data_IF_912293964126
#
_entry.id   IF_912293964126
#
_cell.length_a   1.000
_cell.length_b   1.000
_cell.length_c   1.000
_cell.angle_alpha   90.00
_cell.angle_beta   90.00
_cell.angle_gamma   90.00
#
_symmetry.space_group_name_H-M   'P 1'
#
loop_
_entity.id
_entity.type
_entity.pdbx_description
1 polymer ?
#
# COMPACT_ATOMS: atom_id res chain seq x y z
N UNK A 1 -20.98 26.99 15.11
CA UNK A 1 -22.00 26.70 13.35
C UNK A 1 -21.29 25.44 13.01
N UNK A 2 -21.43 24.58 13.48
CA UNK A 2 -21.64 23.23 12.90
C UNK A 2 -21.78 23.21 11.65
N UNK A 3 -20.76 23.01 10.82
CA UNK A 3 -20.23 22.56 9.49
C UNK A 3 -20.44 20.92 9.06
N UNK A 4 -21.47 20.47 8.47
CA UNK A 4 -21.70 19.29 7.87
C UNK A 4 -20.69 18.53 7.82
N UNK A 5 -20.42 17.43 8.91
CA UNK A 5 -20.11 16.06 8.40
C UNK A 5 -21.08 15.24 7.56
N UNK A 6 -20.42 15.35 6.01
CA UNK A 6 -21.37 14.64 5.20
C UNK A 6 -22.19 13.44 5.70
N UNK A 7 -23.78 13.47 6.12
CA UNK A 7 -24.38 12.24 6.03
C UNK A 7 -23.78 11.08 4.58
N UNK A 8 -22.90 10.52 5.16
CA UNK A 8 -22.37 9.31 4.43
C UNK A 8 -23.78 8.04 4.60
N UNK A 9 -24.40 7.57 3.95
CA UNK A 9 -25.39 6.59 3.68
C UNK A 9 -25.07 5.63 4.43
N UNK A 10 -25.37 4.98 6.16
CA UNK A 10 -25.26 4.20 6.97
C UNK A 10 -24.77 3.28 6.83
N UNK A 11 -23.81 2.76 5.15
CA UNK A 11 -23.28 1.16 5.36
C UNK A 11 -21.88 1.49 6.68
N UNK A 12 -21.97 0.57 6.99
CA UNK A 12 -20.80 0.71 8.38
C UNK A 12 -20.14 -0.39 7.37
N UNK A 13 -18.44 -0.18 7.50
CA UNK A 13 -17.22 -0.44 6.75
C UNK A 13 -16.74 -1.95 7.69
N UNK A 14 -16.50 -2.76 6.52
CA UNK A 14 -16.45 -4.41 7.67
C UNK A 14 -14.82 -3.90 7.44
N UNK A 15 -14.41 -3.52 8.54
CA UNK A 15 -12.49 -3.65 8.85
C UNK A 15 -12.38 -4.84 8.85
N UNK A 16 -11.25 -5.26 8.69
CA UNK A 16 -10.53 -6.86 9.09
C UNK A 16 -8.75 -6.70 8.54
N UNK A 17 -7.98 -6.66 9.55
CA UNK A 17 -6.85 -6.97 8.80
C UNK A 17 -6.43 -8.39 8.22
N UNK A 18 -7.18 -9.29 8.76
CA UNK A 18 -6.45 -10.63 7.58
C UNK A 18 -6.68 -10.18 5.87
N UNK A 19 -7.80 -9.09 5.66
CA UNK A 19 -8.07 -8.63 4.61
C UNK A 19 -6.95 -7.60 3.72
N UNK A 20 -6.53 -7.01 5.10
CA UNK A 20 -5.53 -5.88 4.34
C UNK A 20 -4.58 -6.92 3.92
N UNK A 21 -3.98 -7.65 4.62
CA UNK A 21 -2.94 -9.02 4.61
C UNK A 21 -2.89 -9.57 3.08
N UNK A 22 -4.15 -9.74 3.36
CA UNK A 22 -5.00 -10.82 1.82
C UNK A 22 -3.95 -10.00 1.05
N UNK A 23 -4.86 -8.33 0.71
CA UNK A 23 -4.49 -7.55 -0.21
C UNK A 23 -3.23 -7.42 -0.65
N UNK A 24 -2.57 -6.99 0.55
CA UNK A 24 -1.19 -6.75 0.64
C UNK A 24 -0.02 -7.66 -0.33
N UNK A 25 -0.29 -8.74 0.10
CA UNK A 25 -0.10 -10.26 0.05
C UNK A 25 0.35 -10.62 -1.44
N UNK A 26 -1.03 -10.31 -2.15
CA UNK A 26 -1.26 -11.36 -3.18
C UNK A 26 -0.80 -10.70 -4.39
N UNK A 27 -0.30 -9.59 -4.49
CA UNK A 27 1.33 -9.22 -5.60
C UNK A 27 2.11 -9.67 -5.96
N UNK A 28 3.21 -9.63 -4.71
CA UNK A 28 3.90 -10.63 -4.03
C UNK A 28 4.18 -12.10 -3.81
N UNK A 29 2.35 -12.70 -3.58
CA UNK A 29 2.83 -14.48 -3.93
C UNK A 29 2.83 -14.60 -5.28
N UNK A 30 1.89 -13.91 -5.96
CA UNK A 30 1.54 -14.07 -7.81
C UNK A 30 2.89 -14.28 -7.83
N UNK A 31 3.70 -13.45 -7.92
CA UNK A 31 4.86 -13.23 -8.82
C UNK A 31 6.14 -14.10 -8.39
N UNK A 32 6.09 -14.30 -6.53
CA UNK A 32 6.81 -15.40 -5.92
C UNK A 32 6.58 -16.54 -6.89
N UNK A 33 5.29 -17.13 -6.99
CA UNK A 33 4.91 -18.20 -7.89
C UNK A 33 5.47 -18.11 -9.05
N UNK A 34 5.10 -17.18 -9.81
CA UNK A 34 5.19 -17.15 -11.27
C UNK A 34 6.99 -17.40 -11.58
N UNK A 35 7.67 -16.79 -11.06
CA UNK A 35 8.83 -16.71 -10.92
C UNK A 35 9.83 -18.05 -10.39
N UNK A 36 8.95 -17.92 -9.11
CA UNK A 36 9.47 -19.31 -8.73
C UNK A 36 9.54 -20.46 -9.50
N UNK A 37 8.55 -20.63 -10.43
CA UNK A 37 7.77 -21.99 -11.61
C UNK A 37 9.55 -21.80 -12.75
N UNK A 38 9.52 -20.64 -12.94
CA UNK A 38 10.51 -20.33 -14.04
C UNK A 38 11.97 -20.61 -13.42
N UNK A 39 12.31 -20.64 -12.43
CA UNK A 39 13.60 -20.81 -11.75
C UNK A 39 13.73 -22.24 -10.94
N UNK A 40 12.52 -22.36 -10.70
CA UNK A 40 12.39 -24.54 -10.75
C UNK A 40 12.97 -25.10 -11.95
N UNK A 41 11.77 -24.54 -12.67
CA UNK A 41 12.12 -25.22 -14.57
C UNK A 41 13.71 -24.95 -14.69
N UNK A 42 14.38 -23.86 -14.72
CA UNK A 42 15.74 -23.71 -15.15
C UNK A 42 16.44 -24.78 -14.23
N UNK A 43 16.53 -24.56 -12.88
CA UNK A 43 17.31 -25.57 -12.30
C UNK A 43 17.25 -26.97 -12.91
N UNK A 44 15.80 -27.55 -13.19
CA UNK A 44 15.30 -29.02 -13.22
C UNK A 44 16.19 -29.05 -15.08
N UNK A 45 16.26 -28.34 -15.99
CA UNK A 45 17.02 -28.15 -16.94
C UNK A 45 18.47 -28.51 -16.74
N UNK A 46 18.41 -27.32 -15.69
CA UNK A 46 20.28 -27.26 -15.74
C UNK A 46 20.85 -28.80 -15.03
N UNK A 47 20.58 -29.47 -14.37
CA UNK A 47 20.49 -31.03 -13.78
C UNK A 47 20.40 -32.12 -14.69
N UNK A 48 19.18 -32.27 -15.88
CA UNK A 48 18.89 -32.58 -16.87
C UNK A 48 20.19 -33.14 -18.12
N UNK A 49 19.99 -31.85 -18.30
CA UNK A 49 20.80 -31.67 -19.63
C UNK A 49 22.55 -31.39 -19.53
N UNK A 50 22.87 -31.02 -18.18
CA UNK A 50 24.60 -30.94 -17.68
C UNK A 50 25.23 -30.13 -17.86
N UNK A 51 25.96 -29.41 -16.63
CA UNK A 51 26.86 -28.01 -16.86
C UNK A 51 27.76 -27.49 -17.98
N UNK A 52 27.89 -28.76 -19.35
CA UNK A 52 28.63 -28.60 -20.48
C UNK A 52 27.38 -27.79 -21.21
N UNK A 53 26.43 -27.98 -21.06
CA UNK A 53 25.36 -27.68 -22.50
C UNK A 53 24.68 -26.06 -21.67
N UNK A 54 24.57 -25.49 -20.12
CA UNK A 54 24.47 -24.51 -19.95
C UNK A 54 25.94 -23.89 -20.28
N UNK A 55 26.85 -24.09 -20.19
CA UNK A 55 28.45 -23.10 -20.50
C UNK A 55 28.39 -23.12 -22.07
N UNK A 56 27.76 -23.75 -22.84
CA UNK A 56 27.13 -23.54 -24.35
C UNK A 56 26.79 -22.44 -24.76
N UNK A 57 25.58 -22.60 -24.12
CA UNK A 57 24.19 -22.02 -24.43
C UNK A 57 24.31 -20.48 -23.62
N UNK A 58 25.44 -20.29 -22.60
CA UNK A 58 25.74 -18.64 -21.53
C UNK A 58 26.73 -18.24 -22.65
N UNK A 59 27.21 -18.49 -23.85
CA UNK A 59 28.55 -18.71 -24.38
C UNK A 59 27.98 -18.08 -25.85
N UNK A 60 26.95 -18.78 -26.09
CA UNK A 60 26.49 -18.19 -27.39
C UNK A 60 25.14 -17.07 -27.24
N UNK A 61 24.76 -17.07 -26.05
CA UNK A 61 23.28 -16.16 -25.60
C UNK A 61 23.74 -15.46 -24.27
N UNK A 62 23.64 -14.34 -24.80
CA UNK A 62 24.34 -13.24 -23.61
C UNK A 62 22.83 -12.68 -23.26
N UNK A 63 22.21 -12.88 -23.84
CA UNK A 63 20.58 -12.18 -23.65
C UNK A 63 19.77 -13.01 -22.59
N UNK A 64 19.98 -14.71 -22.76
CA UNK A 64 19.85 -15.78 -21.72
C UNK A 64 20.33 -15.61 -20.63
N UNK A 65 21.76 -15.31 -20.08
CA UNK A 65 22.01 -15.08 -18.96
C UNK A 65 21.45 -13.63 -18.43
N UNK A 66 21.08 -12.59 -19.05
CA UNK A 66 20.27 -10.97 -18.62
C UNK A 66 19.02 -11.32 -18.12
N UNK A 67 18.48 -12.34 -18.95
CA UNK A 67 16.80 -13.13 -18.37
C UNK A 67 16.80 -14.07 -17.47
N UNK A 68 18.24 -15.08 -16.98
CA UNK A 68 18.09 -15.66 -15.86
C UNK A 68 17.87 -15.10 -15.05
N UNK A 69 19.11 -13.92 -14.79
CA UNK A 69 19.46 -13.02 -13.74
C UNK A 69 17.89 -12.16 -12.84
N UNK A 70 17.80 -11.74 -13.99
CA UNK A 70 16.32 -10.92 -13.95
C UNK A 70 15.04 -12.25 -13.75
N UNK A 71 14.53 -13.12 -14.00
CA UNK A 71 13.71 -13.33 -13.27
C UNK A 71 14.04 -14.47 -11.83
N UNK A 72 15.94 -14.50 -11.53
CA UNK A 72 16.36 -14.51 -9.94
C UNK A 72 15.93 -13.73 -9.19
N UNK A 73 16.31 -12.45 -9.55
CA UNK A 73 16.12 -10.62 -8.65
C UNK A 73 14.60 -10.88 -8.95
N UNK A 74 14.03 -10.62 -9.34
CA UNK A 74 12.42 -10.80 -9.16
C UNK A 74 11.97 -11.81 -8.43
N UNK A 75 12.53 -12.76 -8.28
CA UNK A 75 11.95 -13.55 -7.17
C UNK A 75 12.42 -13.74 -5.97
N UNK A 76 13.53 -12.74 -5.73
CA UNK A 76 14.22 -12.66 -4.37
C UNK A 76 13.46 -11.30 -4.18
N UNK A 77 13.06 -9.93 -4.87
CA UNK A 77 12.29 -9.28 -4.76
C UNK A 77 11.10 -9.40 -4.25
N UNK A 78 9.94 -10.15 -4.91
CA UNK A 78 8.99 -10.61 -4.18
C UNK A 78 9.07 -11.39 -3.04
N UNK A 79 9.80 -12.06 -2.81
CA UNK A 79 10.06 -12.90 -1.13
C UNK A 79 10.36 -11.44 -0.12
N UNK A 80 10.88 -10.89 -0.70
CA UNK A 80 11.69 -9.42 0.37
C UNK A 80 10.10 -8.57 0.50
N UNK A 81 9.57 -8.30 -0.24
CA UNK A 81 7.97 -7.08 -0.22
C UNK A 81 7.30 -8.54 0.27
N UNK A 82 7.37 -9.36 0.31
CA UNK A 82 6.43 -10.58 0.95
C UNK A 82 7.25 -10.48 2.86
N UNK A 83 7.88 -10.39 3.28
CA UNK A 83 8.33 -10.12 4.17
C UNK A 83 8.27 -9.06 4.71
N UNK A 84 8.89 -7.90 3.79
CA UNK A 84 8.38 -6.57 4.65
C UNK A 84 7.07 -5.78 5.22
N UNK A 85 6.00 -6.22 3.61
CA UNK A 85 5.07 -5.88 4.15
C UNK A 85 4.13 -6.49 5.41
N UNK A 86 4.26 -7.97 5.51
CA UNK A 86 3.48 -8.36 6.54
C UNK A 86 4.46 -7.98 8.07
N UNK A 87 5.51 -7.76 7.64
CA UNK A 87 6.16 -6.85 9.11
C UNK A 87 5.73 -5.88 9.21
N UNK A 88 5.50 -4.75 8.27
CA UNK A 88 5.10 -3.97 8.35
C UNK A 88 3.82 -3.40 8.81
N UNK A 89 2.53 -4.34 8.41
CA UNK A 89 1.54 -4.80 8.53
C UNK A 89 1.16 -4.85 10.39
N UNK A 90 2.29 -6.26 10.80
CA UNK A 90 2.23 -6.48 12.10
C UNK A 90 2.19 -5.26 12.91
N UNK A 91 3.69 -4.60 12.66
CA UNK A 91 4.03 -3.78 13.58
C UNK A 91 2.57 -2.60 13.60
N UNK A 92 2.36 -2.12 12.66
CA UNK A 92 0.90 -1.49 12.49
C UNK A 92 -0.71 -1.60 13.20
N UNK A 93 -0.85 -3.09 13.02
CA UNK A 93 -1.86 -3.51 14.01
C UNK A 93 -1.66 -3.64 15.75
N UNK A 94 -0.22 -3.83 15.89
CA UNK A 94 0.44 -3.83 17.31
C UNK A 94 0.60 -2.09 17.64
N UNK A 95 0.91 -1.43 17.06
CA UNK A 95 0.87 -0.33 17.67
C UNK A 95 -0.45 0.44 17.49
N UNK A 96 -2.04 0.23 17.09
CA UNK A 96 -3.17 0.22 17.15
C UNK A 96 -3.91 -0.67 18.17
N UNK A 97 -3.33 -1.44 18.47
CA UNK A 97 -3.88 -2.36 19.38
C UNK A 97 -3.46 -1.81 21.07
N UNK A 98 -2.02 -1.27 20.93
CA UNK A 98 -1.52 -0.48 22.12
C UNK A 98 -1.65 0.67 22.76
N UNK A 99 -2.33 1.53 21.33
CA UNK A 99 -2.81 2.68 21.89
C UNK A 99 -4.45 2.45 21.95
N UNK A 100 -5.32 1.91 21.01
CA UNK A 100 -6.29 1.25 21.34
C UNK A 100 -7.04 0.24 21.54
N UNK A 101 -7.12 -0.14 23.12
CA UNK A 101 -7.07 -1.63 23.64
C UNK A 101 -8.97 -1.84 23.14
N UNK A 102 -9.82 -1.14 22.77
CA UNK A 102 -11.49 -1.19 21.82
C UNK A 102 -10.95 -2.68 20.63
N UNK A 103 -9.56 -1.78 19.57
CA UNK A 103 -9.72 -2.21 18.90
C UNK A 103 -9.05 -4.15 18.65
N UNK A 104 -8.80 -4.12 19.89
CA UNK A 104 -8.42 -5.70 20.30
C UNK A 104 -9.79 -6.73 20.39
N UNK A 105 -10.63 -6.09 20.79
CA UNK A 105 -11.71 -6.93 21.22
C UNK A 105 -12.71 -6.33 19.41
N UNK A 106 -12.94 -5.77 18.80
CA UNK A 106 -13.54 -5.89 17.19
C UNK A 106 -13.08 -4.27 16.73
N UNK A 107 -12.55 -4.70 15.51
CA UNK A 107 -12.21 -3.61 14.49
C UNK A 107 -13.13 -3.18 14.15
N UNK A 108 -14.52 -3.50 14.55
CA UNK A 108 -15.13 -2.58 13.80
C UNK A 108 -15.98 -1.36 14.69
N UNK A 109 -15.39 -0.54 15.67
CA UNK A 109 -14.70 0.40 15.93
C UNK A 109 -14.31 1.81 15.64
N UNK A 110 -13.27 1.44 14.76
CA UNK A 110 -12.72 1.84 13.72
C UNK A 110 -13.88 2.46 12.34
N UNK A 111 -15.04 2.23 12.99
CA UNK A 111 -16.33 3.24 12.82
C UNK A 111 -16.96 4.39 13.00
N UNK A 112 -16.20 4.59 14.34
CA UNK A 112 -16.41 5.77 15.43
C UNK A 112 -15.35 6.60 15.07
N UNK A 113 -14.59 6.56 13.64
CA UNK A 113 -13.68 7.22 13.80
C UNK A 113 -13.85 9.01 13.51
N UNK A 114 -13.32 9.84 13.79
CA UNK A 114 -13.33 11.30 14.48
C UNK A 114 -13.43 12.01 12.82
N UNK A 115 -12.67 11.40 11.83
CA UNK A 115 -12.77 10.96 10.48
C UNK A 115 -12.66 10.33 9.28
N UNK A 116 -13.86 10.42 8.56
CA UNK A 116 -14.13 9.02 7.96
C UNK A 116 -14.11 9.44 5.74
N UNK A 117 -13.10 9.02 5.23
CA UNK A 117 -13.23 9.52 3.55
C UNK A 117 -13.08 7.79 2.72
N UNK A 118 -14.26 7.40 2.36
CA UNK A 118 -14.67 6.02 2.27
C UNK A 118 -13.52 6.16 0.14
N UNK A 119 -13.41 7.22 0.05
CA UNK A 119 -12.73 7.16 -1.48
C UNK A 119 -11.26 8.01 -1.25
N UNK A 120 -10.78 8.43 -0.67
CA UNK A 120 -9.51 7.99 -0.13
C UNK A 120 -8.87 6.99 0.45
N UNK A 121 -10.16 6.06 0.80
CA UNK A 121 -10.09 4.82 1.91
C UNK A 121 -9.24 5.06 3.12
N UNK A 122 -9.62 6.45 3.77
CA UNK A 122 -8.33 6.87 5.32
C UNK A 122 -9.64 7.04 6.06
N UNK A 123 -8.86 7.10 7.29
CA UNK A 123 -9.35 7.47 8.17
C UNK A 123 -8.81 8.30 9.26
N UNK A 124 -8.86 8.98 10.17
CA UNK A 124 -8.39 9.74 11.41
C UNK A 124 -9.10 8.79 12.89
N UNK A 125 -8.30 8.53 13.55
CA UNK A 125 -9.19 7.98 14.57
C UNK A 125 -8.33 7.81 15.89
N UNK A 126 -8.58 8.88 16.76
CA UNK A 126 -7.56 9.81 17.78
C UNK A 126 -6.54 10.06 17.12
N UNK A 127 -5.43 9.86 17.56
CA UNK A 127 -4.11 10.47 16.91
C UNK A 127 -3.33 9.70 15.62
N UNK A 128 -4.44 8.81 15.09
CA UNK A 128 -3.70 7.95 13.92
C UNK A 128 -4.56 8.08 12.57
N UNK A 129 -3.82 8.64 11.86
CA UNK A 129 -3.91 8.45 10.39
C UNK A 129 -4.11 7.46 10.03
N UNK A 130 -4.91 6.47 9.67
CA UNK A 130 -5.14 5.09 9.00
C UNK A 130 -5.72 4.72 7.47
N UNK A 131 -4.82 3.94 6.91
CA UNK A 131 -5.53 3.75 5.08
C UNK A 131 -6.14 2.52 5.66
N UNK A 132 -7.20 2.46 5.90
CA UNK A 132 -7.80 1.26 6.23
C UNK A 132 -8.03 -0.03 5.35
N UNK A 133 -7.38 -0.04 4.39
CA UNK A 133 -7.80 -0.98 3.44
C UNK A 133 -5.91 -1.83 3.48
N UNK A 134 -4.81 -0.75 4.02
CA UNK A 134 -3.51 -1.69 4.24
C UNK A 134 -3.15 -1.82 5.38
N UNK A 135 -3.95 -0.84 5.90
CA UNK A 135 -3.53 -0.82 7.80
C UNK A 135 -2.50 -0.23 7.61
N UNK A 136 -1.99 0.62 6.96
CA UNK A 136 -0.92 1.76 6.71
C UNK A 136 -1.07 2.69 7.46
N UNK A 137 -0.24 3.66 8.69
CA UNK A 137 -0.44 4.05 9.96
C UNK A 137 0.09 5.63 9.62
N UNK A 138 -0.23 6.17 10.39
CA UNK A 138 1.00 7.94 10.60
C UNK A 138 0.51 8.19 12.15
N UNK A 139 1.34 8.11 13.21
CA UNK A 139 1.05 8.55 14.03
C UNK A 139 1.33 10.12 14.04
N UNK A 140 -0.02 10.66 14.13
CA UNK A 140 -0.34 12.34 13.96
C UNK A 140 1.07 13.01 14.77
N UNK A 141 1.04 13.05 16.22
CA UNK A 141 1.07 14.02 17.25
C UNK A 141 3.13 13.89 16.78
N UNK A 142 3.46 13.49 15.82
CA UNK A 142 4.94 12.92 15.97
C UNK A 142 5.07 13.43 14.34
N UNK A 143 4.25 13.72 13.45
CA UNK A 143 4.09 14.15 12.07
C UNK A 143 4.78 15.65 12.09
N UNK A 144 5.59 15.73 11.39
CA UNK A 144 6.09 17.19 10.93
C UNK A 144 5.33 17.80 9.45
N UNK A 145 5.11 16.52 8.82
CA UNK A 145 4.67 16.91 7.52
C UNK A 145 3.76 15.87 6.65
N UNK A 146 2.77 15.94 6.12
CA UNK A 146 2.00 15.32 4.97
C UNK A 146 2.12 15.89 3.56
N UNK A 147 2.34 15.18 2.76
CA UNK A 147 2.72 15.07 1.83
C UNK A 147 1.32 14.23 0.87
N UNK A 148 0.83 14.96 -0.04
CA UNK A 148 -0.47 14.45 -1.02
C UNK A 148 0.24 14.16 -2.26
N UNK A 149 0.90 13.24 -3.24
CA UNK A 149 0.92 12.89 -4.31
C UNK A 149 0.05 12.48 -5.21
N UNK A 150 -0.13 12.85 -6.12
CA UNK A 150 -1.05 11.70 -7.41
C UNK A 150 -0.04 11.34 -8.13
N UNK A 151 -0.17 10.44 -8.37
CA UNK A 151 0.29 8.76 -8.99
C UNK A 151 -0.61 8.59 -10.17
N UNK A 152 -0.24 9.13 -11.04
CA UNK A 152 -0.80 8.31 -12.31
C UNK A 152 -0.43 6.89 -12.95
N UNK A 153 -1.55 6.11 -13.13
CA UNK A 153 -1.28 4.90 -13.13
C UNK A 153 -2.10 4.29 -14.56
N UNK A 154 -1.37 3.70 -15.27
CA UNK A 154 -1.87 3.33 -16.95
C UNK A 154 -2.05 2.34 -16.95
N UNK A 155 -3.34 1.62 -17.05
CA UNK A 155 -3.42 0.26 -17.20
C UNK A 155 -3.79 0.13 -18.83
N UNK A 156 -3.01 -0.73 -19.16
CA UNK A 156 -2.95 -1.43 -20.47
C UNK A 156 -3.83 -2.36 -21.02
N UNK A 157 -5.43 -2.11 -20.69
CA UNK A 157 -6.14 -3.20 -20.77
C UNK A 157 -7.10 -2.72 -22.06
N UNK A 158 -6.72 -2.93 -23.36
CA UNK A 158 -8.35 -2.27 -23.90
C UNK A 158 -8.82 -0.87 -24.38
N UNK A 159 -8.21 0.02 -23.66
CA UNK A 159 -8.16 1.69 -23.81
C UNK A 159 -7.77 2.30 -22.76
N UNK A 160 -6.55 2.91 -23.42
CA UNK A 160 -5.74 4.00 -22.22
C UNK A 160 -6.73 4.90 -21.27
N UNK A 161 -6.57 4.36 -20.25
CA UNK A 161 -7.26 4.97 -19.32
C UNK A 161 -6.38 5.78 -17.75
N UNK A 162 -6.17 6.54 -18.45
CA UNK A 162 -5.09 7.43 -16.69
C UNK A 162 -5.86 7.38 -15.76
N UNK A 163 -5.57 6.92 -14.88
CA UNK A 163 -5.97 6.05 -12.95
C UNK A 163 -5.39 7.12 -12.33
N UNK A 164 -5.47 8.38 -12.04
CA UNK A 164 -4.79 9.14 -11.22
C UNK A 164 -4.81 8.98 -9.62
N UNK A 165 -4.43 8.77 -8.50
CA UNK A 165 -4.35 8.43 -7.67
C UNK A 165 -3.91 9.48 -6.90
N UNK A 166 -4.37 9.58 -5.08
CA UNK A 166 -4.02 10.76 -4.13
C UNK A 166 -3.46 9.58 -3.21
N UNK A 167 -1.99 9.64 -2.92
CA UNK A 167 -1.36 9.08 -2.30
C UNK A 167 -0.87 9.40 -1.11
N UNK A 168 -0.56 9.39 0.21
CA UNK A 168 0.10 10.18 1.16
C UNK A 168 1.75 9.49 1.87
N UNK A 169 2.71 10.21 1.73
CA UNK A 169 3.63 10.05 2.95
C UNK A 169 3.17 10.98 4.35
N UNK A 170 3.48 10.50 5.06
CA UNK A 170 3.92 11.01 6.53
C UNK A 170 5.22 10.97 7.01
N UNK A 171 5.84 12.55 7.00
CA UNK A 171 7.04 12.97 8.00
C UNK A 171 7.23 12.84 8.94
N UNK A 172 7.91 12.59 9.88
CA UNK A 172 8.09 12.56 11.02
C UNK A 172 9.40 13.65 11.54
N UNK A 173 9.32 13.92 12.60
CA UNK A 173 10.14 14.35 13.25
C UNK A 173 11.95 14.22 13.89
N UNK A 174 11.65 13.07 13.45
CA UNK A 174 13.35 11.95 13.15
C UNK A 174 13.53 12.08 12.30
N UNK A 175 12.73 12.70 11.07
CA UNK A 175 13.07 12.96 9.69
C UNK A 175 12.94 11.21 9.22
N UNK A 176 12.20 10.70 9.70
CA UNK A 176 11.87 9.38 8.72
C UNK A 176 10.54 9.74 7.88
N UNK A 177 10.19 8.89 6.80
CA UNK A 177 8.99 8.96 6.09
C UNK A 177 8.56 7.55 6.23
N UNK A 178 7.00 7.45 5.78
CA UNK A 178 5.91 6.61 6.24
C UNK A 178 5.19 6.67 5.02
N UNK A 179 5.33 5.92 3.99
CA UNK A 179 4.26 5.55 2.86
C UNK A 179 2.75 4.98 3.10
N UNK A 180 2.02 6.10 3.02
CA UNK A 180 0.49 5.53 3.59
C UNK A 180 -0.06 4.48 1.92
N UNK A 181 -0.38 3.50 1.71
CA UNK A 181 -0.85 3.14 0.70
C UNK A 181 -1.58 3.17 0.53
N UNK A 182 -2.84 3.12 -0.30
CA UNK A 182 -4.61 2.63 -0.62
C UNK A 182 -4.51 1.82 -1.42
N UNK A 183 -5.00 1.11 -1.64
CA UNK A 183 -5.81 0.12 -2.14
C UNK A 183 -5.80 0.12 -3.95
N UNK A 184 -4.47 -0.19 -4.33
CA UNK A 184 -4.32 -0.31 -6.24
C UNK A 184 -5.57 -1.50 -7.01
N UNK A 185 -5.93 -1.56 -6.12
CA UNK A 185 -7.43 -3.30 -6.98
C UNK A 185 -8.58 -2.12 -7.32
N UNK A 186 -8.66 -1.21 -6.64
CA UNK A 186 -10.47 -1.31 -6.70
C UNK A 186 -10.59 -0.31 -8.15
N UNK A 187 -11.54 -0.39 -8.90
CA UNK A 187 -11.89 0.19 -10.41
C UNK A 187 -12.24 1.10 -10.09
N UNK A 188 -11.61 2.48 -10.38
CA UNK A 188 -12.06 3.69 -10.49
C UNK A 188 -13.22 3.98 -11.31
N UNK A 189 -14.07 4.49 -10.54
CA UNK A 189 -15.58 5.60 -11.38
C UNK A 189 -15.26 6.61 -10.73
N UNK A 190 -14.57 7.54 -12.15
CA UNK A 190 -13.88 9.11 -12.17
C UNK A 190 -14.38 9.96 -10.87
N UNK A 191 -14.07 10.12 -9.82
CA UNK A 191 -14.03 10.47 -8.78
C UNK A 191 -13.16 11.81 -8.46
N UNK A 192 -13.65 12.95 -7.84
CA UNK A 192 -13.34 13.89 -7.98
C UNK A 192 -12.70 13.66 -6.85
N UNK A 193 -11.29 13.02 -6.48
CA UNK A 193 -10.07 12.81 -5.10
C UNK A 193 -9.43 13.49 -4.88
N UNK A 194 -9.60 14.98 -5.17
CA UNK A 194 -9.05 16.34 -5.10
C UNK A 194 -9.87 17.04 -3.99
N UNK A 195 -11.21 16.77 -4.34
CA UNK A 195 -11.86 17.57 -3.41
C UNK A 195 -11.94 16.95 -1.82
N UNK A 196 -11.91 15.10 -2.11
CA UNK A 196 -11.74 14.62 -0.76
C UNK A 196 -10.39 14.75 -0.16
N UNK A 197 -9.06 14.75 -0.81
CA UNK A 197 -8.32 15.23 -0.18
C UNK A 197 -8.25 16.67 0.23
N UNK A 198 -9.03 17.64 -0.03
CA UNK A 198 -8.78 19.07 0.18
C UNK A 198 -9.59 19.11 1.63
N UNK A 199 -10.66 18.05 1.55
CA UNK A 199 -11.46 17.82 2.86
C UNK A 199 -10.33 17.46 3.95
N UNK A 200 -9.91 16.49 3.58
CA UNK A 200 -9.06 15.60 4.50
C UNK A 200 -8.23 16.91 5.25
N UNK A 201 -7.32 17.56 4.48
CA UNK A 201 -6.54 18.69 4.38
C UNK A 201 -6.89 19.72 5.84
N UNK A 202 -8.64 20.13 5.19
CA UNK A 202 -9.20 21.10 6.00
C UNK A 202 -9.35 20.58 7.48
N UNK A 203 -9.75 19.46 7.90
CA UNK A 203 -9.76 18.43 8.70
C UNK A 203 -8.60 18.38 9.48
N UNK A 204 -7.36 18.59 9.09
CA UNK A 204 -6.23 18.23 9.76
C UNK A 204 -5.78 19.62 10.11
N UNK A 205 -5.80 20.34 9.32
CA UNK A 205 -5.40 21.72 9.53
C UNK A 205 -6.46 22.65 10.71
N UNK A 206 -7.68 21.91 11.32
CA UNK A 206 -8.61 22.33 12.24
C UNK A 206 -8.28 21.69 13.32
N UNK A 207 -7.53 20.12 13.55
CA UNK A 207 -7.56 19.44 14.65
C UNK A 207 -5.56 19.42 14.79
N UNK A 208 -5.01 19.44 14.07
CA UNK A 208 -3.45 19.10 14.13
C UNK A 208 -2.61 20.40 13.43
N UNK A 209 -2.82 21.91 14.16
CA UNK A 209 -2.52 22.88 12.74
C UNK A 209 -1.00 22.67 12.90
N UNK A 210 -0.04 22.19 13.63
CA UNK A 210 1.17 21.70 13.74
C UNK A 210 2.00 21.20 12.25
N UNK A 211 0.68 20.18 11.80
CA UNK A 211 1.35 19.47 10.61
C UNK A 211 1.89 20.30 9.23
N UNK A 212 2.53 20.46 8.92
CA UNK A 212 3.30 20.80 7.55
C UNK A 212 2.34 20.04 6.48
N UNK A 213 1.17 20.80 5.73
CA UNK A 213 0.61 20.10 4.67
C UNK A 213 0.90 20.74 3.21
N UNK A 214 1.49 19.60 2.46
CA UNK A 214 1.59 19.90 1.31
C UNK A 214 1.13 19.15 -0.26
N UNK A 215 1.05 19.36 -1.55
CA UNK A 215 0.55 18.66 -2.50
C UNK A 215 1.18 18.96 -3.65
N UNK A 216 1.83 17.69 -4.18
CA UNK A 216 2.25 18.13 -5.29
C UNK A 216 1.31 17.58 -6.28
N UNK A 217 1.23 18.05 -7.41
CA UNK A 217 0.25 17.76 -8.50
C UNK A 217 1.15 17.34 -9.72
#
# INVERSE_FOLDING_TARGET
MSLGGTEGSGERIKFSPLKARILMMIGPVMSAIFFGFFSCGFIYYALELGISFWLDMIRENFMFILFFIWIHMSLVESIYRMIKNNLLLNSNIQELRDCYPELEEDWQNLNDADYFDKDLQVLVYGDHLICYRTFDIAYLPECSKIDAFMKASVFRLSRFREVRRVHFSAWYLDGNESELRTDELRKFIGMNQKAHKDALFDYLRENFDYIELETFD
#
